data_IF_343960340094
#
_entry.id   IF_343960340094
#
_cell.length_a   1.000
_cell.length_b   1.000
_cell.length_c   1.000
_cell.angle_alpha   90.00
_cell.angle_beta   90.00
_cell.angle_gamma   90.00
#
_symmetry.space_group_name_H-M   'P 1'
#
loop_
_entity.id
_entity.type
_entity.pdbx_description
1 polymer ?
#
# COMPACT_ATOMS: atom_id res chain seq x y z
N UNK A 1 -32.33 -12.67 6.53
CA UNK A 1 -31.54 -13.75 7.36
C UNK A 1 -31.69 -14.83 6.25
N UNK A 2 -32.40 -15.13 4.75
CA UNK A 2 -32.31 -15.85 4.36
C UNK A 2 -31.67 -15.94 3.11
N UNK A 3 -30.58 -15.12 2.70
CA UNK A 3 -29.11 -14.90 2.37
C UNK A 3 -28.17 -15.88 3.02
N UNK A 4 -28.01 -15.09 4.23
CA UNK A 4 -26.87 -15.86 4.99
C UNK A 4 -27.06 -17.58 4.97
N UNK A 5 -28.37 -17.56 5.45
CA UNK A 5 -28.83 -19.21 5.26
C UNK A 5 -28.52 -19.87 4.43
N UNK A 6 -29.06 -19.09 3.10
CA UNK A 6 -28.57 -19.83 2.03
C UNK A 6 -26.88 -19.98 2.03
N UNK A 7 -26.36 -18.74 2.39
CA UNK A 7 -24.35 -18.93 2.16
C UNK A 7 -24.38 -20.36 2.95
N UNK A 8 -24.53 -20.38 4.32
CA UNK A 8 -24.54 -21.58 5.25
C UNK A 8 -24.92 -22.93 4.75
N UNK A 9 -26.01 -23.12 3.75
CA UNK A 9 -26.14 -24.56 2.47
C UNK A 9 -25.28 -24.42 1.56
N UNK A 10 -25.01 -23.26 0.81
CA UNK A 10 -24.04 -23.21 -0.56
C UNK A 10 -22.75 -24.18 0.15
N UNK A 11 -22.07 -23.87 1.02
CA UNK A 11 -20.49 -24.60 1.21
C UNK A 11 -20.11 -23.57 0.38
N UNK A 12 -20.33 -22.24 -0.04
CA UNK A 12 -19.21 -21.26 -0.71
C UNK A 12 -18.47 -20.71 0.04
N UNK A 13 -18.42 -20.67 1.56
CA UNK A 13 -18.26 -20.29 2.43
C UNK A 13 -17.59 -21.37 3.54
N UNK A 14 -16.93 -20.53 4.62
CA UNK A 14 -16.19 -21.29 5.63
C UNK A 14 -17.18 -21.18 6.76
N UNK A 15 -17.48 -22.13 7.46
CA UNK A 15 -18.65 -22.10 8.13
C UNK A 15 -18.71 -21.03 9.59
N UNK A 16 -17.45 -20.72 9.74
CA UNK A 16 -17.20 -20.13 10.68
C UNK A 16 -17.58 -18.52 10.48
N UNK A 17 -17.43 -18.31 9.00
CA UNK A 17 -17.34 -16.75 8.64
C UNK A 17 -18.62 -16.86 8.39
N UNK A 18 -19.95 -17.62 8.36
CA UNK A 18 -21.06 -17.46 8.21
C UNK A 18 -21.50 -17.74 9.61
N UNK A 19 -21.53 -18.29 10.58
CA UNK A 19 -21.75 -18.43 11.76
C UNK A 19 -21.61 -17.09 12.49
N UNK A 20 -20.02 -16.54 12.49
CA UNK A 20 -20.06 -14.61 12.74
C UNK A 20 -21.12 -13.48 11.70
N UNK A 21 -21.21 -13.88 10.46
CA UNK A 21 -22.46 -13.28 10.13
C UNK A 21 -23.72 -13.36 10.67
N UNK A 22 -23.94 -14.52 10.77
CA UNK A 22 -25.17 -14.64 12.02
C UNK A 22 -26.01 -14.27 13.47
N UNK A 23 -24.41 -14.18 13.80
CA UNK A 23 -23.81 -13.48 15.02
C UNK A 23 -24.00 -12.08 14.94
N UNK A 24 -23.29 -11.56 14.39
CA UNK A 24 -23.63 -10.30 13.68
C UNK A 24 -25.06 -9.91 13.52
N UNK A 25 -25.69 -10.23 12.55
CA UNK A 25 -27.27 -10.02 12.39
C UNK A 25 -27.57 -10.10 13.21
N UNK A 26 -27.79 -11.14 14.34
CA UNK A 26 -28.65 -11.32 15.38
C UNK A 26 -28.26 -10.24 16.60
N UNK A 27 -27.27 -9.44 16.61
CA UNK A 27 -26.72 -7.96 17.35
C UNK A 27 -27.19 -6.89 16.79
N UNK A 28 -27.48 -7.20 15.87
CA UNK A 28 -27.99 -5.89 14.50
C UNK A 28 -27.10 -4.80 14.66
N UNK A 29 -25.95 -5.77 14.17
CA UNK A 29 -25.30 -4.88 13.07
C UNK A 29 -25.20 -4.16 11.78
N UNK A 30 -24.45 -3.58 11.56
CA UNK A 30 -24.57 -3.34 9.99
C UNK A 30 -23.94 -4.31 8.88
N UNK A 31 -24.00 -4.21 8.09
CA UNK A 31 -23.36 -5.32 7.19
C UNK A 31 -21.84 -5.39 6.90
N UNK A 32 -21.81 -3.54 6.44
CA UNK A 32 -20.18 -3.33 6.65
C UNK A 32 -19.28 -3.52 8.17
N UNK A 33 -20.22 -3.53 9.33
CA UNK A 33 -19.69 -3.61 10.20
C UNK A 33 -19.25 -5.42 10.05
N UNK A 34 -20.34 -6.22 9.82
CA UNK A 34 -19.97 -7.33 9.91
C UNK A 34 -18.53 -7.84 8.75
N UNK A 35 -18.45 -7.31 7.53
CA UNK A 35 -17.10 -7.43 6.78
C UNK A 35 -16.08 -7.11 7.36
N UNK A 36 -16.10 -5.83 8.25
CA UNK A 36 -14.94 -5.28 9.16
C UNK A 36 -14.23 -6.66 10.14
N UNK A 37 -15.34 -7.14 11.23
CA UNK A 37 -15.15 -8.42 11.70
C UNK A 37 -14.50 -9.75 10.88
N UNK A 38 -14.59 -9.52 9.49
CA UNK A 38 -14.43 -10.88 8.68
C UNK A 38 -12.94 -10.77 8.22
N UNK A 39 -12.08 -9.49 8.73
CA UNK A 39 -10.72 -8.87 8.00
C UNK A 39 -11.35 -8.57 6.65
N UNK A 40 -12.00 -7.92 6.05
CA UNK A 40 -12.01 -7.06 5.30
C UNK A 40 -11.65 -6.02 5.23
N UNK A 41 -10.51 -5.44 3.68
CA UNK A 41 -9.61 -4.09 4.91
C UNK A 41 -10.62 -2.80 4.60
N UNK A 42 -10.13 -1.73 5.08
CA UNK A 42 -10.93 -0.64 5.69
C UNK A 42 -11.20 0.09 4.57
N UNK A 43 -10.82 0.03 2.94
CA UNK A 43 -11.34 0.66 2.11
C UNK A 43 -12.49 -0.29 1.65
N UNK A 44 -12.42 -1.29 1.85
CA UNK A 44 -13.87 -2.04 1.41
C UNK A 44 -15.05 -1.57 2.21
N UNK A 45 -14.63 -1.92 3.94
CA UNK A 45 -15.99 -1.26 4.96
C UNK A 45 -16.43 -0.15 4.60
N UNK A 46 -15.29 0.96 4.29
CA UNK A 46 -16.20 2.18 4.29
C UNK A 46 -16.92 2.60 2.84
N UNK A 47 -16.36 2.03 1.75
CA UNK A 47 -17.42 1.32 0.84
C UNK A 47 -18.73 0.70 0.90
N UNK A 48 -18.70 -0.35 1.77
CA UNK A 48 -20.01 -0.88 2.35
C UNK A 48 -20.80 0.59 2.66
N UNK A 49 -20.20 0.81 4.13
CA UNK A 49 -20.72 1.77 4.91
C UNK A 49 -21.60 2.46 4.13
N UNK A 50 -20.57 3.37 3.14
CA UNK A 50 -21.05 4.46 2.46
C UNK A 50 -22.64 3.59 1.18
N UNK A 51 -22.73 2.79 0.61
CA UNK A 51 -23.67 2.03 0.27
C UNK A 51 -25.08 2.00 0.88
N UNK A 52 -24.27 1.34 2.03
CA UNK A 52 -25.72 1.09 3.06
C UNK A 52 -26.52 2.17 3.34
N UNK A 53 -25.80 3.48 3.71
CA UNK A 53 -26.53 4.97 3.84
C UNK A 53 -27.11 5.42 2.75
N UNK A 54 -26.65 5.01 1.51
CA UNK A 54 -27.36 5.54 0.54
C UNK A 54 -28.17 4.81 -0.25
N UNK A 55 -28.74 3.60 0.28
CA UNK A 55 -29.36 2.59 -0.59
C UNK A 55 -28.90 1.71 -1.81
N UNK A 56 -27.37 2.00 -1.61
CA UNK A 56 -27.13 1.78 -3.53
C UNK A 56 -26.16 0.27 -3.06
N UNK A 57 -26.41 -0.41 -2.28
CA UNK A 57 -25.70 -1.75 -2.22
C UNK A 57 -25.30 -2.24 -3.33
N UNK A 58 -26.21 -3.02 -4.49
CA UNK A 58 -25.69 -3.90 -5.30
C UNK A 58 -24.79 -3.14 -6.36
N UNK A 59 -25.01 -2.01 -6.44
CA UNK A 59 -23.89 -1.34 -7.35
C UNK A 59 -22.77 -1.01 -6.80
N UNK A 60 -22.19 -0.81 -5.60
CA UNK A 60 -21.16 -0.77 -4.80
C UNK A 60 -20.74 -1.75 -4.62
N UNK A 61 -21.29 -3.14 -4.29
CA UNK A 61 -20.66 -4.89 -4.33
C UNK A 61 -20.17 -5.26 -5.59
N UNK A 62 -20.92 -4.95 -6.85
CA UNK A 62 -20.37 -4.83 -7.89
C UNK A 62 -19.06 -4.26 -8.43
N UNK A 63 -18.72 -2.96 -8.10
CA UNK A 63 -17.71 -1.93 -7.76
C UNK A 63 -16.23 -3.00 -6.95
N UNK A 64 -16.90 -3.18 -5.69
CA UNK A 64 -16.27 -4.26 -5.38
C UNK A 64 -15.62 -5.61 -5.62
N UNK A 65 -15.96 -6.57 -6.22
CA UNK A 65 -15.93 -7.52 -7.09
C UNK A 65 -15.13 -7.50 -8.05
N UNK A 66 -15.21 -6.16 -8.88
CA UNK A 66 -14.64 -5.70 -9.88
C UNK A 66 -12.88 -5.18 -9.47
N UNK A 67 -12.93 -4.78 -8.25
CA UNK A 67 -11.79 -4.03 -7.62
C UNK A 67 -11.09 -5.81 -7.29
N UNK A 68 -11.93 -6.57 -6.69
CA UNK A 68 -11.13 -7.98 -5.89
C UNK A 68 -10.57 -8.57 -7.18
N UNK A 69 -11.34 -8.19 -7.95
CA UNK A 69 -10.65 -9.56 -9.56
C UNK A 69 -9.39 -8.71 -9.99
N UNK A 70 -9.64 -7.92 -10.18
CA UNK A 70 -8.25 -6.92 -10.57
C UNK A 70 -7.30 -7.37 -9.70
N UNK A 71 -7.02 -7.29 -8.51
CA UNK A 71 -5.94 -7.38 -7.58
C UNK A 71 -6.12 -8.79 -7.42
N UNK A 72 -7.06 -9.82 -7.80
CA UNK A 72 -6.44 -11.33 -7.97
C UNK A 72 -5.51 -11.16 -9.07
N UNK A 73 -5.86 -10.58 -10.58
CA UNK A 73 -5.17 -10.76 -11.74
C UNK A 73 -4.29 -9.83 -11.31
N UNK A 74 -4.01 -8.75 -10.72
CA UNK A 74 -2.69 -8.50 -10.36
C UNK A 74 -1.65 -8.96 -9.46
N UNK A 75 -2.08 -9.76 -8.59
CA UNK A 75 -1.41 -11.07 -7.65
C UNK A 75 -1.15 -11.85 -8.50
N UNK A 76 -1.48 -12.58 -8.98
CA UNK A 76 -1.30 -13.75 -10.20
C UNK A 76 -0.21 -13.41 -11.03
N UNK A 77 -0.62 -12.26 -11.94
CA UNK A 77 1.00 -11.48 -12.54
C UNK A 77 2.27 -11.43 -11.71
N UNK A 78 1.72 -10.86 -10.57
CA UNK A 78 3.01 -10.88 -9.73
C UNK A 78 3.68 -12.41 -9.86
N UNK A 79 3.16 -13.50 -9.05
CA UNK A 79 3.30 -14.58 -8.50
C UNK A 79 3.90 -15.36 -9.93
N UNK A 80 3.22 -15.03 -11.51
CA UNK A 80 3.93 -15.69 -12.80
C UNK A 80 5.73 -14.98 -13.31
N UNK A 81 5.45 -13.63 -13.12
CA UNK A 81 6.87 -12.67 -13.28
C UNK A 81 7.47 -12.94 -12.15
N UNK A 82 7.65 -13.29 -10.67
CA UNK A 82 8.72 -13.45 -9.86
C UNK A 82 8.96 -15.14 -9.54
N UNK A 83 8.12 -16.09 -10.47
CA UNK A 83 8.49 -17.30 -10.43
C UNK A 83 9.98 -17.71 -11.52
N UNK A 84 9.88 -17.19 -12.11
CA UNK A 84 11.42 -17.20 -13.08
C UNK A 84 12.53 -16.56 -12.75
N UNK A 85 13.06 -15.16 -12.07
CA UNK A 85 13.69 -14.99 -11.37
C UNK A 85 14.45 -15.78 -9.92
N UNK A 86 13.26 -16.13 -9.48
CA UNK A 86 13.46 -17.13 -8.32
C UNK A 86 14.18 -18.52 -8.78
N UNK A 87 13.44 -18.98 -9.17
CA UNK A 87 13.84 -20.22 -10.03
C UNK A 87 15.48 -20.08 -10.67
N UNK A 88 15.83 -19.18 -11.23
CA UNK A 88 16.76 -18.70 -11.67
C UNK A 88 17.90 -18.50 -10.77
N UNK A 89 17.80 -17.73 -9.95
CA UNK A 89 18.29 -17.02 -8.66
C UNK A 89 18.72 -18.65 -7.93
N UNK A 90 17.51 -19.62 -7.38
CA UNK A 90 18.36 -20.93 -7.24
C UNK A 90 19.10 -21.81 -7.98
N UNK A 91 18.81 -21.74 -8.94
CA UNK A 91 20.11 -22.50 -9.88
C UNK A 91 21.54 -21.61 -10.14
N UNK A 92 21.31 -20.01 -9.98
CA UNK A 92 22.61 -19.54 -9.34
C UNK A 92 23.36 -19.73 -8.39
N UNK A 93 22.61 -20.07 -6.86
CA UNK A 93 22.77 -20.44 -5.75
C UNK A 93 23.41 -22.21 -6.05
N UNK A 94 22.79 -22.62 -6.55
CA UNK A 94 23.46 -23.98 -6.33
C UNK A 94 24.75 -24.17 -7.65
N UNK A 95 24.50 -23.19 -8.88
CA UNK A 95 25.97 -23.47 -9.18
C UNK A 95 26.76 -22.90 -8.34
N UNK A 96 27.16 -21.92 -7.73
CA UNK A 96 27.77 -20.92 -6.98
C UNK A 96 28.58 -22.38 -5.76
N UNK A 97 27.32 -22.57 -5.09
CA UNK A 97 27.54 -23.71 -3.97
C UNK A 97 28.70 -25.08 -4.61
N UNK A 98 28.22 -25.59 -5.37
CA UNK A 98 29.05 -26.51 -6.07
C UNK A 98 30.27 -26.18 -6.73
N UNK A 99 30.62 -24.70 -7.17
CA UNK A 99 31.42 -24.05 -7.21
C UNK A 99 32.83 -23.80 -6.47
N UNK A 100 32.04 -23.47 -5.28
CA UNK A 100 32.62 -23.44 -3.77
C UNK A 100 33.16 -24.84 -3.34
N UNK A 101 32.34 -25.72 -3.14
CA UNK A 101 32.23 -26.83 -2.12
C UNK A 101 33.12 -28.00 -3.36
N UNK A 102 33.23 -27.94 -4.25
CA UNK A 102 33.75 -28.92 -5.35
C UNK A 102 35.55 -29.03 -6.15
N UNK A 103 35.06 -27.32 -6.75
CA UNK A 103 36.15 -26.70 -8.02
C UNK A 103 36.95 -25.87 -7.10
N UNK A 104 36.78 -25.33 -6.30
CA UNK A 104 37.82 -24.04 -5.43
C UNK A 104 38.80 -24.87 -5.07
N UNK A 105 38.13 -26.32 -3.87
CA UNK A 105 39.45 -26.73 -3.41
C UNK A 105 40.66 -27.21 -3.97
N UNK A 106 40.06 -27.43 -5.73
CA UNK A 106 40.98 -28.33 -6.00
C UNK A 106 41.97 -27.36 -7.02
N UNK A 107 41.76 -25.92 -7.03
CA UNK A 107 42.54 -25.07 -7.56
C UNK A 107 43.90 -24.40 -6.23
N UNK A 108 45.00 -23.63 -7.13
CA UNK A 108 45.88 -23.86 -6.22
C UNK A 108 45.47 -22.21 -5.49
N UNK A 109 46.01 -22.35 -4.28
CA UNK A 109 45.41 -21.05 -2.93
C UNK A 109 46.12 -19.83 -2.79
N UNK A 110 47.40 -20.15 -4.03
CA UNK A 110 48.23 -19.13 -4.36
C UNK A 110 47.49 -17.84 -5.40
N UNK A 111 46.83 -18.07 -5.86
CA UNK A 111 46.54 -17.71 -7.02
C UNK A 111 45.08 -16.56 -6.40
N UNK A 112 45.39 -14.95 -6.88
CA UNK A 112 44.43 -14.22 -6.40
C UNK A 112 42.88 -14.37 -7.05
N UNK A 113 43.14 -14.96 -8.24
CA UNK A 113 42.11 -15.35 -9.30
C UNK A 113 41.07 -16.21 -7.98
N UNK A 114 41.51 -16.95 -7.89
CA UNK A 114 40.85 -18.14 -6.57
C UNK A 114 40.33 -17.69 -5.63
N UNK A 115 40.97 -16.34 -4.84
CA UNK A 115 40.32 -15.85 -3.59
C UNK A 115 39.39 -14.98 -4.37
N UNK A 116 39.18 -14.75 -5.11
CA UNK A 116 38.14 -13.34 -5.70
C UNK A 116 36.55 -14.12 -6.03
N UNK A 117 36.99 -15.70 -6.83
CA UNK A 117 35.67 -16.57 -6.86
C UNK A 117 35.69 -17.32 -5.54
N UNK A 118 35.96 -17.54 -4.49
CA UNK A 118 35.88 -17.99 -3.12
C UNK A 118 34.88 -16.94 -2.55
N UNK A 119 34.97 -15.69 -2.51
CA UNK A 119 34.24 -14.51 -2.37
C UNK A 119 33.15 -14.26 -2.61
N UNK A 120 33.17 -14.57 -4.29
CA UNK A 120 31.93 -14.25 -5.06
C UNK A 120 30.22 -14.54 -4.05
N UNK A 121 30.31 -15.42 -4.00
CA UNK A 121 29.22 -16.21 -3.31
C UNK A 121 28.48 -15.68 -2.03
N UNK A 122 29.45 -15.22 -0.93
CA UNK A 122 29.59 -14.72 -0.04
C UNK A 122 29.15 -12.74 -0.04
N UNK A 123 29.46 -12.53 -1.37
CA UNK A 123 29.47 -10.97 -1.65
C UNK A 123 27.87 -10.77 -2.14
N UNK A 124 27.23 -11.92 -2.98
CA UNK A 124 26.10 -11.92 -3.71
C UNK A 124 25.42 -12.29 -3.05
N UNK A 125 25.44 -13.43 -1.29
CA UNK A 125 24.32 -13.51 -0.46
C UNK A 125 24.45 -12.59 0.30
N UNK A 126 25.26 -11.36 0.80
CA UNK A 126 25.13 -10.47 1.65
C UNK A 126 24.71 -9.19 0.99
N UNK A 127 24.35 -9.01 -0.23
CA UNK A 127 23.82 -8.18 -1.05
C UNK A 127 22.52 -8.17 -1.54
N UNK A 128 21.71 -9.95 -1.53
CA UNK A 128 20.51 -10.49 -1.34
C UNK A 128 20.16 -9.79 -0.24
N UNK A 129 21.23 -10.10 1.08
CA UNK A 129 20.29 -9.95 2.31
C UNK A 129 20.34 -8.64 2.77
N UNK A 130 21.12 -7.62 2.27
CA UNK A 130 21.12 -6.34 2.55
C UNK A 130 19.58 -5.87 1.69
N UNK A 131 19.72 -6.06 0.24
CA UNK A 131 18.27 -5.25 -0.44
C UNK A 131 17.43 -6.02 0.29
N UNK A 132 17.25 -7.68 0.94
CA UNK A 132 15.77 -7.88 2.04
C UNK A 132 15.77 -6.85 2.57
N UNK A 133 16.90 -7.28 3.36
CA UNK A 133 16.97 -5.97 4.90
C UNK A 133 16.20 -4.41 4.59
N UNK A 134 17.08 -4.08 3.45
CA UNK A 134 16.81 -2.64 3.48
C UNK A 134 15.19 -2.73 2.80
N UNK A 135 14.65 -3.27 2.08
CA UNK A 135 13.00 -3.35 1.62
C UNK A 135 12.35 -3.98 2.52
N UNK A 136 12.60 -4.51 3.75
CA UNK A 136 11.95 -4.93 4.87
C UNK A 136 11.52 -3.77 5.94
N UNK A 137 13.19 -3.07 5.99
CA UNK A 137 12.85 -1.94 6.81
C UNK A 137 11.97 -0.83 5.98
N UNK A 138 12.24 -0.84 4.97
CA UNK A 138 10.79 0.37 3.55
C UNK A 138 9.61 0.02 3.90
N UNK A 139 9.13 -1.39 3.97
CA UNK A 139 8.24 -1.80 4.05
C UNK A 139 7.71 -1.72 5.57
N UNK A 140 8.60 -2.05 6.40
CA UNK A 140 7.60 -2.06 7.98
C UNK A 140 7.97 -0.29 8.16
N UNK A 141 8.50 0.88 7.84
CA UNK A 141 8.87 2.07 7.99
C UNK A 141 7.48 2.67 7.22
N UNK A 142 7.06 2.58 6.13
CA UNK A 142 5.65 2.41 4.94
C UNK A 142 4.33 2.05 5.34
N UNK A 143 4.22 1.17 6.93
CA UNK A 143 3.33 0.52 7.97
C UNK A 143 3.09 1.45 9.08
N UNK A 144 4.69 1.82 9.34
CA UNK A 144 4.29 2.31 10.81
C UNK A 144 4.75 4.16 10.74
N UNK A 145 4.74 4.87 9.89
CA UNK A 145 5.02 6.11 9.46
C UNK A 145 3.63 6.88 8.91
N UNK A 146 3.51 7.95 9.48
CA UNK A 146 2.77 8.75 8.89
C UNK A 146 3.08 8.91 7.78
N UNK A 147 2.16 8.96 6.46
CA UNK A 147 2.38 8.87 4.80
C UNK A 147 2.86 10.27 4.72
N UNK A 148 2.88 11.54 5.09
CA UNK A 148 3.15 12.73 5.22
C UNK A 148 5.04 12.38 5.08
N UNK A 149 5.74 11.61 6.42
CA UNK A 149 6.72 11.18 6.56
C UNK A 149 7.79 10.45 5.37
N UNK A 150 6.60 9.59 4.47
CA UNK A 150 6.85 8.42 3.49
C UNK A 150 7.01 9.41 2.48
N UNK A 151 5.83 10.19 2.05
CA UNK A 151 6.43 10.96 0.88
C UNK A 151 7.27 12.49 1.00
N UNK A 152 7.18 12.73 2.54
CA UNK A 152 8.55 14.10 2.43
C UNK A 152 10.08 13.36 1.69
N UNK A 153 10.44 11.87 2.43
CA UNK A 153 11.31 11.38 2.27
C UNK A 153 11.59 10.93 0.78
N UNK A 154 10.61 10.56 0.15
CA UNK A 154 10.50 10.11 -1.35
C UNK A 154 10.64 10.99 -2.27
N UNK A 155 10.23 12.29 -2.13
CA UNK A 155 9.94 13.74 -2.56
C UNK A 155 12.14 14.02 -2.70
N UNK A 156 12.75 13.66 -1.30
CA UNK A 156 14.07 14.17 -1.74
C UNK A 156 15.08 13.21 -2.52
N UNK A 157 14.49 12.12 -2.88
CA UNK A 157 15.28 11.09 -3.90
C UNK A 157 15.57 11.53 -4.95
N UNK A 158 16.85 11.69 -5.38
CA UNK A 158 17.00 12.00 -7.00
C UNK A 158 16.15 11.60 -7.91
N UNK A 159 15.58 12.06 -8.85
CA UNK A 159 14.83 10.99 -10.29
C UNK A 159 13.37 11.03 -9.51
N UNK A 160 13.66 9.97 -8.67
CA UNK A 160 12.05 9.76 -7.89
C UNK A 160 11.20 11.17 -7.33
N UNK A 161 11.61 12.08 -6.80
CA UNK A 161 11.58 13.28 -6.27
C UNK A 161 10.82 14.29 -7.12
N UNK A 162 11.17 14.67 -8.48
CA UNK A 162 10.75 15.40 -9.23
C UNK A 162 8.91 14.83 -10.03
N UNK A 163 9.11 13.46 -9.90
CA UNK A 163 8.21 13.31 -10.44
C UNK A 163 6.27 12.98 -9.45
N UNK A 164 7.76 12.62 -8.19
CA UNK A 164 6.50 12.77 -6.61
C UNK A 164 5.98 14.38 -6.90
N UNK A 165 7.07 15.31 -6.98
CA UNK A 165 6.45 16.59 -6.78
C UNK A 165 5.50 16.94 -7.53
N UNK A 166 5.81 17.04 -8.60
CA UNK A 166 4.93 17.28 -9.93
C UNK A 166 3.39 16.23 -9.72
N UNK A 167 3.52 15.50 -9.55
CA UNK A 167 2.44 14.23 -9.56
C UNK A 167 1.41 15.34 -8.33
N UNK A 168 2.02 15.24 -7.52
CA UNK A 168 1.28 15.44 -6.56
C UNK A 168 0.51 17.10 -6.40
N UNK A 169 2.12 17.95 -6.61
CA UNK A 169 1.33 19.36 -6.34
C UNK A 169 0.12 19.50 -7.87
N UNK A 170 0.31 18.60 -9.02
CA UNK A 170 -0.98 18.83 -9.99
C UNK A 170 -1.69 18.03 -9.50
N UNK A 171 -2.42 16.80 -8.88
CA UNK A 171 -3.29 16.24 -8.37
C UNK A 171 -3.92 17.17 -7.55
N UNK A 172 -3.20 17.70 -6.38
CA UNK A 172 -3.80 18.71 -5.01
C UNK A 172 -4.05 20.13 -5.87
N UNK A 173 -3.54 20.50 -6.51
CA UNK A 173 -3.67 21.83 -7.54
C UNK A 173 -5.49 22.04 -8.33
N UNK A 174 -5.48 20.50 -8.85
CA UNK A 174 -6.40 20.20 -9.26
C UNK A 174 -7.63 20.32 -8.50
N UNK A 175 -7.49 19.32 -7.65
CA UNK A 175 -8.65 19.07 -6.60
C UNK A 175 -9.57 20.27 -5.63
N UNK A 176 -7.99 20.73 -5.66
CA UNK A 176 -8.27 22.45 -4.72
C UNK A 176 -9.03 23.71 -5.54
N UNK A 177 -8.49 23.74 -6.78
CA UNK A 177 -8.70 24.06 -7.83
C UNK A 177 -10.49 23.91 -8.28
N UNK A 178 -10.47 22.79 -8.12
CA UNK A 178 -11.96 22.63 -8.58
C UNK A 178 -12.96 22.76 -7.53
N UNK A 179 -12.82 22.15 -6.06
CA UNK A 179 -13.03 22.97 -4.94
C UNK A 179 -13.49 24.02 -4.64
N UNK A 180 -12.59 25.12 -4.60
CA UNK A 180 -12.74 26.34 -4.78
C UNK A 180 -13.38 27.14 -5.81
N UNK A 181 -13.40 26.62 -7.26
CA UNK A 181 -14.07 27.19 -8.07
C UNK A 181 -15.73 26.92 -8.10
N UNK A 182 -15.98 25.44 -7.37
CA UNK A 182 -17.35 25.67 -7.00
C UNK A 182 -17.42 26.40 -5.57
N UNK A 183 -16.92 27.40 -5.06
CA UNK A 183 -17.66 28.22 -4.41
C UNK A 183 -17.21 27.51 -2.82
N UNK A 184 -16.50 26.41 -2.55
CA UNK A 184 -16.04 26.50 -1.32
C UNK A 184 -15.40 26.66 -0.05
N UNK A 185 -15.55 27.38 1.27
CA UNK A 185 -14.72 27.83 1.72
C UNK A 185 -13.82 27.02 2.36
N UNK A 186 -12.67 27.03 2.56
CA UNK A 186 -11.07 26.25 2.72
C UNK A 186 -11.37 25.78 3.93
N UNK A 187 -12.32 25.78 5.24
CA UNK A 187 -12.62 25.31 6.26
C UNK A 187 -13.17 23.73 5.77
N UNK A 188 -14.20 23.89 4.92
CA UNK A 188 -15.25 22.70 4.40
C UNK A 188 -14.13 21.80 3.36
N UNK A 189 -13.49 22.08 2.64
CA UNK A 189 -12.26 21.99 2.16
C UNK A 189 -11.54 20.67 2.80
N UNK A 190 -11.11 21.53 4.07
CA UNK A 190 -10.36 20.59 4.75
C UNK A 190 -11.31 19.40 5.77
N UNK A 191 -11.92 19.95 5.89
CA UNK A 191 -12.76 18.98 6.62
C UNK A 191 -12.87 17.67 5.63
N UNK A 192 -13.63 17.68 4.71
CA UNK A 192 -13.61 17.11 3.33
C UNK A 192 -12.43 16.25 3.33
N UNK A 193 -11.29 17.04 3.05
CA UNK A 193 -10.15 16.42 3.40
C UNK A 193 -9.86 15.27 3.98
N UNK A 194 -10.32 15.47 5.39
CA UNK A 194 -10.18 14.25 6.55
C UNK A 194 -11.25 13.16 6.42
N UNK A 195 -12.34 13.36 5.78
CA UNK A 195 -13.17 12.53 5.66
C UNK A 195 -12.52 11.39 4.50
N UNK A 196 -11.62 11.72 3.82
CA UNK A 196 -10.84 10.48 2.38
C UNK A 196 -10.35 9.39 3.12
N UNK A 197 -10.08 8.65 2.58
CA UNK A 197 -9.59 7.08 2.72
C UNK A 197 -8.28 7.34 2.54
N UNK A 198 -7.15 8.36 1.36
CA UNK A 198 -6.40 8.41 1.14
C UNK A 198 -5.69 9.72 3.10
N UNK A 199 -4.73 8.25 3.76
CA UNK A 199 -3.68 8.81 4.64
C UNK A 199 -3.09 10.53 4.27
N UNK A 200 -2.51 10.35 3.36
CA UNK A 200 -1.49 11.55 2.77
C UNK A 200 -2.87 13.01 2.75
N UNK A 201 -3.91 12.84 1.94
CA UNK A 201 -4.83 13.48 2.06
C UNK A 201 -5.75 14.23 3.46
N UNK A 202 -5.76 13.27 3.97
CA UNK A 202 -6.34 13.63 5.64
C UNK A 202 -5.15 14.12 6.52
N UNK A 203 -3.71 13.63 6.64
CA UNK A 203 -2.86 14.53 7.50
C UNK A 203 -2.58 15.85 6.68
N UNK A 204 -2.65 15.84 5.73
CA UNK A 204 -2.62 17.33 5.16
C UNK A 204 -3.26 18.43 5.70
N UNK A 205 -5.41 17.41 5.25
CA UNK A 205 -6.35 18.28 6.17
C UNK A 205 -6.47 18.46 7.04
N UNK A 206 -5.83 17.92 8.23
CA UNK A 206 -5.55 18.26 9.54
C UNK A 206 -4.88 19.62 9.95
N UNK A 207 -3.47 18.99 8.67
CA UNK A 207 -2.42 20.52 9.59
C UNK A 207 -2.55 21.44 8.98
N UNK A 208 -3.65 21.90 7.72
CA UNK A 208 -3.94 22.49 7.20
C UNK A 208 -5.27 23.46 8.01
N UNK A 209 -6.05 22.61 8.86
CA UNK A 209 -7.46 23.17 9.40
C UNK A 209 -6.81 24.08 10.67
N UNK A 210 -5.78 22.89 11.16
CA UNK A 210 -4.92 23.35 12.57
C UNK A 210 -3.90 24.70 12.38
N UNK A 211 -3.18 24.79 11.31
CA UNK A 211 -2.79 25.63 10.51
C UNK A 211 -3.62 27.11 10.76
N UNK A 212 -4.97 27.07 10.32
CA UNK A 212 -5.74 27.93 9.78
C UNK A 212 -6.25 28.55 11.48
N UNK A 213 -6.98 27.30 12.02
CA UNK A 213 -6.94 27.89 12.97
C UNK A 213 -6.25 28.37 14.42
N UNK A 214 -5.19 28.22 13.89
CA UNK A 214 -3.72 29.41 14.81
C UNK A 214 -3.21 30.36 14.06
N UNK A 215 -3.91 30.75 13.01
CA UNK A 215 -4.18 32.32 12.40
C UNK A 215 -2.88 32.30 11.22
N UNK A 216 -2.46 31.30 10.70
CA UNK A 216 -1.28 30.82 10.01
C UNK A 216 -2.23 30.59 8.63
N UNK A 217 -1.86 31.65 7.33
CA UNK A 217 -2.32 31.17 6.12
C UNK A 217 -1.82 30.45 5.56
N UNK A 218 -3.10 30.04 4.46
CA UNK A 218 -3.02 28.70 3.44
C UNK A 218 -1.83 28.32 3.03
N UNK A 219 -1.31 29.16 2.12
CA UNK A 219 -0.32 29.89 1.15
C UNK A 219 1.44 29.36 1.97
N UNK A 220 1.18 30.27 3.33
CA UNK A 220 2.73 29.90 3.73
C UNK A 220 2.57 28.35 4.41
N UNK A 221 1.55 27.71 5.01
CA UNK A 221 1.48 26.60 5.27
C UNK A 221 1.70 25.33 4.33
N UNK A 222 1.21 25.75 2.79
CA UNK A 222 1.70 24.70 2.06
C UNK A 222 2.96 24.28 1.63
N UNK A 223 3.47 26.28 1.44
CA UNK A 223 5.22 26.04 1.15
C UNK A 223 6.13 25.38 2.23
N UNK A 224 5.35 25.15 2.98
CA UNK A 224 6.54 24.55 4.31
C UNK A 224 6.58 22.85 3.60
N UNK A 225 5.80 22.20 3.19
CA UNK A 225 5.54 21.06 2.59
C UNK A 225 6.75 20.56 1.81
N UNK A 226 7.26 19.96 1.49
CA UNK A 226 8.76 19.26 0.93
C UNK A 226 8.29 18.91 -0.03
N UNK A 227 7.51 17.63 -0.42
CA UNK A 227 6.58 16.92 -1.65
C UNK A 227 5.45 17.94 -2.51
N UNK A 228 5.66 19.45 -2.56
CA UNK A 228 4.96 20.29 -3.30
C UNK A 228 6.08 20.78 -3.99
N UNK A 229 6.38 21.02 -5.16
CA UNK A 229 6.91 22.06 -5.82
C UNK A 229 7.01 23.23 -5.30
N UNK A 230 8.10 24.06 -4.86
CA UNK A 230 8.23 25.08 -4.36
C UNK A 230 8.49 26.15 -5.79
N UNK A 231 7.36 26.88 -6.27
CA UNK A 231 8.10 27.43 -7.66
C UNK A 231 8.97 28.85 -7.23
#
# INVERSE_FOLDING_TARGET
MDIISFLGRSALLEKDYVAQMHQGLAQGKSFSEMMDSLGFSSAIVTQLSLAEVHGNLHLSLGKIEEYLDNLSKVKKKLIEVATYPLILLGFLLLIMLGLRNYLLPQLDSSNIATQIIGNLPQIFLGLVLVCSLSLLLALTFYKRSSKMRVFSMLARIPFLGIFVQTYLTAYYAREWGNMISQGMELMQIFQIMQEQGSQLFNEIGQDLAQALQNGREFSQTIATYPFFKKE
#
